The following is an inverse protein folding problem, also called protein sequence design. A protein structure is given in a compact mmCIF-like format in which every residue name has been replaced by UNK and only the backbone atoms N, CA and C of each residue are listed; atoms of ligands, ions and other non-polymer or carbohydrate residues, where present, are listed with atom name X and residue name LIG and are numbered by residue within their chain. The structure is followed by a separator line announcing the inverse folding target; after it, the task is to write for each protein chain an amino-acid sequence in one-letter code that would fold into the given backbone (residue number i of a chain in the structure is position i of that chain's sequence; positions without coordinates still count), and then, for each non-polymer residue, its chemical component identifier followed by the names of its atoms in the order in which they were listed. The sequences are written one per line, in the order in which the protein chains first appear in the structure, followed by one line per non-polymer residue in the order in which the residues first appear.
data_IF_109095549014
#
_entry.id   IF_109095549014
#
_cell.length_a   1.000
_cell.length_b   1.000
_cell.length_c   1.000
_cell.angle_alpha   90.00
_cell.angle_beta   90.00
_cell.angle_gamma   90.00
#
_symmetry.space_group_name_H-M   'P 1'
#
loop_
_entity.id
_entity.type
_entity.pdbx_description
1 polymer ?
#
# COMPACT_ATOMS: atom_id res chain seq x y z
N UNK A 1 -10.67 22.20 -26.06
CA UNK A 1 -9.65 22.40 -24.89
C UNK A 1 -10.13 20.82 -24.39
N UNK A 2 -8.86 19.90 -24.70
CA UNK A 2 -9.39 18.75 -24.15
C UNK A 2 -9.31 18.41 -22.31
N UNK A 3 -10.67 17.49 -22.22
CA UNK A 3 -10.92 17.92 -20.46
C UNK A 3 -9.77 16.89 -20.37
N UNK A 4 -9.25 17.18 -18.99
CA UNK A 4 -8.56 16.28 -18.14
C UNK A 4 -8.64 15.21 -17.97
N UNK A 5 -8.38 14.28 -18.04
CA UNK A 5 -8.48 12.94 -17.14
C UNK A 5 -8.78 12.97 -15.59
N UNK A 6 -9.97 12.60 -15.50
CA UNK A 6 -10.34 11.99 -13.68
C UNK A 6 -9.90 10.89 -13.40
N UNK A 7 -9.13 11.06 -12.15
CA UNK A 7 -9.05 9.80 -11.52
C UNK A 7 -9.25 9.74 -9.92
N UNK A 8 -10.31 8.74 -9.57
CA UNK A 8 -10.99 8.62 -8.26
C UNK A 8 -9.84 7.37 -7.21
N UNK A 9 -9.31 8.20 -6.28
CA UNK A 9 -8.76 7.35 -4.84
C UNK A 9 -9.57 7.15 -4.29
N UNK A 10 -9.42 5.69 -4.12
CA UNK A 10 -10.17 5.06 -2.53
C UNK A 10 -9.09 5.11 -1.43
N UNK A 11 -9.07 5.54 -0.27
CA UNK A 11 -8.06 5.43 0.71
C UNK A 11 -6.95 6.53 0.43
N UNK A 12 -7.65 8.28 -0.15
CA UNK A 12 -6.90 8.97 -0.57
C UNK A 12 -5.96 9.14 1.05
N UNK A 13 -6.51 9.22 1.91
CA UNK A 13 -5.48 9.37 2.89
C UNK A 13 -4.52 8.64 3.97
N UNK A 14 -4.18 7.78 2.99
CA UNK A 14 -2.83 6.76 3.30
C UNK A 14 -1.40 7.36 2.14
N UNK A 15 -0.35 6.79 2.95
CA UNK A 15 0.84 7.23 2.49
C UNK A 15 0.49 7.12 0.98
N UNK A 16 0.08 6.22 0.65
CA UNK A 16 -0.10 5.91 -1.58
C UNK A 16 -1.04 6.27 -1.80
N UNK A 17 -1.97 6.91 -1.44
CA UNK A 17 -2.93 7.60 -1.48
C UNK A 17 -2.15 9.32 -1.63
N UNK A 18 -2.20 9.69 -0.74
CA UNK A 18 -0.95 10.84 -0.92
C UNK A 18 -0.13 11.24 -2.22
N UNK A 19 1.04 10.05 -2.17
CA UNK A 19 1.92 9.61 -3.19
C UNK A 19 1.27 9.86 -4.89
N UNK A 20 0.33 8.99 -5.12
CA UNK A 20 -0.55 8.77 -5.61
C UNK A 20 -1.13 10.16 -6.21
N UNK A 21 -2.01 10.49 -5.37
CA UNK A 21 -2.63 12.00 -5.80
C UNK A 21 -1.72 13.14 -6.51
N UNK A 22 -0.47 13.20 -5.66
CA UNK A 22 0.29 14.41 -5.84
C UNK A 22 0.68 13.72 -7.19
N UNK A 23 1.24 12.56 -7.73
CA UNK A 23 1.79 12.46 -8.93
C UNK A 23 0.55 12.35 -10.10
N UNK A 24 -0.93 11.82 -9.89
CA UNK A 24 -1.89 12.33 -10.83
C UNK A 24 -1.80 13.88 -11.19
N UNK A 25 -1.72 14.73 -10.31
CA UNK A 25 -1.59 16.32 -10.12
C UNK A 25 -1.01 16.79 -10.92
N UNK A 26 0.67 16.06 -10.96
CA UNK A 26 1.55 16.62 -11.72
C UNK A 26 1.38 16.33 -13.41
N UNK A 27 0.50 15.02 -13.35
CA UNK A 27 0.13 14.49 -14.73
C UNK A 27 -0.90 15.46 -15.22
N UNK A 28 -1.23 16.12 -14.48
CA UNK A 28 -2.64 17.22 -15.39
C UNK A 28 -4.14 16.12 -14.85
N UNK A 29 -3.81 15.41 -14.38
CA UNK A 29 -5.83 14.56 -13.78
C UNK A 29 -6.78 15.62 -13.10
N UNK A 30 -7.60 15.62 -12.91
CA UNK A 30 -8.71 16.11 -11.99
C UNK A 30 -8.52 15.25 -10.84
N UNK A 31 -7.97 15.02 -9.72
CA UNK A 31 -8.34 14.13 -8.83
C UNK A 31 -9.23 14.41 -7.62
N UNK A 32 -10.21 12.85 -7.59
CA UNK A 32 -10.88 12.82 -6.58
C UNK A 32 -10.65 12.11 -5.28
N UNK A 33 -10.52 12.04 -4.30
CA UNK A 33 -10.28 11.39 -3.11
C UNK A 33 -11.54 10.78 -2.38
N UNK A 34 -11.31 9.80 -1.53
CA UNK A 34 -11.99 9.60 -0.80
C UNK A 34 -11.82 8.82 0.68
N UNK A 35 -13.02 9.06 1.47
CA UNK A 35 -12.67 8.41 3.27
C UNK A 35 -13.92 7.94 3.57
N UNK A 36 -14.00 7.49 4.43
CA UNK A 36 -15.50 6.85 5.04
C UNK A 36 -16.00 8.33 5.62
N UNK A 37 -15.02 9.01 5.86
CA UNK A 37 -15.27 10.99 6.58
C UNK A 37 -14.97 11.55 6.37
N UNK A 38 -15.48 12.24 5.04
CA UNK A 38 -14.42 13.62 4.46
C UNK A 38 -14.32 14.59 4.90
N UNK A 39 -15.19 14.63 6.21
CA UNK A 39 -15.30 15.73 7.44
C UNK A 39 -14.61 15.56 8.57
N UNK A 40 -14.49 13.84 9.27
CA UNK A 40 -13.80 13.97 10.15
C UNK A 40 -12.72 13.07 10.20
N UNK A 41 -11.98 13.14 8.84
CA UNK A 41 -10.92 12.27 9.07
C UNK A 41 -9.56 12.90 8.71
N UNK A 42 -9.03 12.79 9.11
CA UNK A 42 -7.23 13.47 9.06
C UNK A 42 -6.91 13.41 7.40
N UNK A 43 -6.32 14.30 6.79
CA UNK A 43 -5.93 14.63 5.89
C UNK A 43 -4.38 14.55 5.88
N UNK A 44 -3.41 14.42 6.84
CA UNK A 44 -1.83 15.40 6.89
C UNK A 44 -1.07 14.86 6.48
N UNK A 45 -1.38 13.72 5.53
CA UNK A 45 -0.72 13.30 4.15
C UNK A 45 -0.30 14.20 2.79
N UNK A 46 -1.67 14.76 2.97
CA UNK A 46 -2.05 15.64 1.68
C UNK A 46 -1.59 17.32 2.18
N UNK A 47 -1.77 17.25 3.24
CA UNK A 47 -1.35 19.00 4.08
C UNK A 47 0.05 18.48 3.86
N UNK A 48 0.75 17.73 4.11
CA UNK A 48 2.50 17.55 4.20
C UNK A 48 3.21 17.94 3.00
N UNK A 49 2.06 17.31 1.96
CA UNK A 49 2.40 17.12 0.64
C UNK A 49 1.83 18.42 -0.23
N UNK A 50 1.62 19.54 0.52
CA UNK A 50 1.00 20.67 0.12
C UNK A 50 -0.32 20.40 -0.83
N UNK A 51 -1.03 19.51 -1.29
CA UNK A 51 -2.10 19.36 -2.30
C UNK A 51 -3.30 18.95 -1.90
N UNK A 52 -3.69 19.17 -0.62
CA UNK A 52 -4.96 19.23 -0.13
C UNK A 52 -5.99 20.14 -0.69
N UNK A 53 -5.53 21.43 -0.69
CA UNK A 53 -6.37 22.13 -1.54
C UNK A 53 -6.82 21.47 -3.03
N UNK A 54 -6.02 20.90 -4.19
CA UNK A 54 -6.21 20.85 -4.93
C UNK A 54 -6.90 19.64 -5.47
N UNK A 55 -7.11 18.86 -4.46
CA UNK A 55 -8.01 17.82 -4.30
C UNK A 55 -9.26 17.54 -3.66
N UNK A 56 -10.50 17.14 -4.86
CA UNK A 56 -11.69 17.43 -3.98
C UNK A 56 -12.04 15.76 -3.42
N UNK A 57 -12.27 15.74 -2.12
CA UNK A 57 -12.35 14.76 -1.11
C UNK A 57 -13.62 14.79 -0.74
N UNK A 58 -14.24 13.32 -0.75
CA UNK A 58 -15.54 12.96 -0.91
C UNK A 58 -16.19 11.67 0.37
N UNK A 59 -17.00 11.92 0.73
CA UNK A 59 -17.26 10.71 1.89
C UNK A 59 -17.54 9.58 1.18
N UNK A 60 -17.45 7.94 1.05
CA UNK A 60 -17.83 6.77 0.64
C UNK A 60 -17.58 6.00 2.04
N UNK A 61 -18.45 5.41 1.80
CA UNK A 61 -18.54 3.67 2.73
C UNK A 61 -17.92 2.66 1.61
N UNK A 62 -16.89 2.20 1.55
CA UNK A 62 -16.21 1.20 0.52
C UNK A 62 -16.86 0.09 0.40
N UNK A 63 -17.53 -0.20 1.74
CA UNK A 63 -18.92 -1.54 1.56
C UNK A 63 -19.95 -1.45 1.61
N UNK A 64 -20.67 -0.53 1.26
CA UNK A 64 -22.22 -0.12 0.95
C UNK A 64 -21.62 0.27 -0.38
N UNK A 65 -22.66 -0.23 -1.18
CA UNK A 65 -22.92 -0.55 -2.86
C UNK A 65 -23.32 0.91 -3.40
N UNK A 66 -24.12 1.25 -2.57
CA UNK A 66 -25.15 2.81 -2.67
C UNK A 66 -24.37 3.43 -2.42
N UNK A 67 -23.29 4.03 -1.64
CA UNK A 67 -22.51 4.80 -1.40
C UNK A 67 -21.14 4.61 -2.42
N UNK A 68 -20.95 3.93 -3.04
CA UNK A 68 -20.02 3.48 -3.65
C UNK A 68 -20.46 4.52 -5.38
N UNK A 69 -21.41 3.72 -5.69
CA UNK A 69 -22.86 4.34 -6.93
C UNK A 69 -23.19 5.85 -6.60
N UNK A 70 -22.90 6.35 -6.22
CA UNK A 70 -23.28 7.64 -5.62
C UNK A 70 -21.83 8.48 -6.11
N UNK A 71 -20.69 8.18 -5.26
CA UNK A 71 -19.18 8.72 -5.71
C UNK A 71 -19.10 8.60 -6.76
N UNK A 72 -19.22 7.17 -7.93
CA UNK A 72 -19.02 6.81 -9.15
C UNK A 72 -19.77 8.07 -10.17
N UNK A 73 -21.06 8.07 -10.24
CA UNK A 73 -21.51 8.69 -10.67
C UNK A 73 -21.56 10.06 -10.60
N UNK A 74 -21.13 10.64 -9.44
CA UNK A 74 -20.88 12.20 -9.22
C UNK A 74 -19.78 12.36 -10.27
N UNK A 75 -18.42 11.86 -9.94
CA UNK A 75 -17.15 12.06 -9.71
C UNK A 75 -16.78 11.35 -11.83
N UNK A 76 -17.94 10.04 -12.69
CA UNK A 76 -17.64 9.87 -13.82
C UNK A 76 -15.93 10.01 -13.70
N UNK A 77 -15.42 8.92 -12.93
CA UNK A 77 -13.65 9.07 -13.19
C UNK A 77 -13.40 7.69 -14.73
N UNK A 78 -12.61 8.56 -15.60
CA UNK A 78 -11.53 7.34 -16.56
C UNK A 78 -11.09 6.14 -15.72
N UNK A 79 -10.57 6.76 -14.72
CA UNK A 79 -9.43 5.73 -13.68
C UNK A 79 -9.88 5.55 -12.27
N UNK A 80 -9.82 4.71 -11.50
CA UNK A 80 -10.23 4.57 -10.09
C UNK A 80 -8.94 3.63 -9.24
N UNK A 81 -8.39 3.97 -8.72
CA UNK A 81 -7.42 3.32 -7.90
C UNK A 81 -7.78 2.80 -6.79
N UNK A 82 -8.15 1.74 -6.46
CA UNK A 82 -8.52 1.38 -5.39
C UNK A 82 -7.61 1.01 -3.72
N UNK A 83 -7.17 1.76 -3.33
CA UNK A 83 -6.31 1.67 -2.40
C UNK A 83 -6.90 1.69 -1.12
N UNK A 84 -8.26 1.81 -1.15
CA UNK A 84 -8.95 1.52 0.40
C UNK A 84 -8.59 0.13 1.36
N UNK A 85 -9.11 0.14 2.22
CA UNK A 85 -9.39 -1.47 2.97
C UNK A 85 -8.18 -1.01 4.47
N UNK A 86 -8.61 -2.24 5.28
CA UNK A 86 -7.61 -2.20 6.61
C UNK A 86 -6.69 -3.19 6.20
N UNK A 87 -5.24 -2.16 6.34
CA UNK A 87 -3.85 -2.26 6.16
C UNK A 87 -3.00 -3.01 7.05
N UNK A 88 -3.92 -3.55 8.27
CA UNK A 88 -2.82 -3.85 9.42
C UNK A 88 -2.89 -5.03 9.24
N UNK A 89 -2.00 -6.44 9.38
CA UNK A 89 -2.23 -7.58 9.24
C UNK A 89 -2.31 -7.90 10.58
N UNK A 90 -1.68 -7.18 11.94
CA UNK A 90 -2.00 -7.39 13.43
C UNK A 90 -3.56 -7.12 13.58
N UNK A 91 -4.03 -6.28 13.39
CA UNK A 91 -5.61 -5.67 13.55
C UNK A 91 -6.19 -6.62 12.41
N UNK A 92 -6.10 -7.23 11.79
CA UNK A 92 -6.60 -8.11 10.98
C UNK A 92 -7.45 -9.48 11.97
N UNK A 93 -6.62 -9.87 12.79
CA UNK A 93 -6.49 -10.92 13.68
C UNK A 93 -7.77 -10.38 14.42
N UNK A 94 -7.92 -9.25 15.19
CA UNK A 94 -8.73 -8.65 16.14
C UNK A 94 -9.87 -8.03 15.43
N UNK A 95 -10.40 -7.93 14.52
CA UNK A 95 -11.31 -7.42 13.60
C UNK A 95 -10.89 -8.03 11.94
N UNK A 96 -11.25 -9.42 11.59
CA UNK A 96 -11.37 -10.26 10.29
C UNK A 96 -12.68 -9.64 9.38
N UNK A 97 -13.79 -9.30 10.07
CA UNK A 97 -14.92 -9.42 9.48
C UNK A 97 -14.87 -7.76 8.37
N UNK A 98 -14.47 -6.59 9.90
CA UNK A 98 -13.86 -5.52 9.05
C UNK A 98 -13.01 -5.67 7.96
N UNK A 99 -12.15 -6.27 7.95
CA UNK A 99 -10.79 -6.20 7.23
C UNK A 99 -11.14 -7.45 5.61
N UNK A 100 -12.58 -8.19 5.78
CA UNK A 100 -12.97 -9.09 4.64
C UNK A 100 -13.77 -7.92 4.12
N UNK A 101 -15.01 -7.09 4.42
CA UNK A 101 -15.64 -6.05 3.98
C UNK A 101 -15.17 -4.99 3.66
N UNK A 102 -13.94 -4.32 4.16
CA UNK A 102 -13.25 -3.26 3.86
C UNK A 102 -12.43 -3.66 2.14
N UNK A 103 -11.97 -4.88 2.46
CA UNK A 103 -10.78 -5.10 1.29
C UNK A 103 -11.70 -5.93 0.24
N UNK A 104 -12.20 -7.12 0.31
CA UNK A 104 -12.97 -8.18 -0.54
C UNK A 104 -14.34 -7.23 -0.92
N UNK A 105 -15.08 -7.27 0.26
CA UNK A 105 -17.00 -6.79 -0.66
C UNK A 105 -16.40 -5.57 -1.15
N UNK A 106 -15.44 -4.46 -0.71
CA UNK A 106 -15.41 -3.25 -1.09
C UNK A 106 -14.81 -3.17 -2.23
N UNK A 107 -13.99 -3.81 -2.68
CA UNK A 107 -13.47 -4.18 -4.05
C UNK A 107 -14.28 -4.76 -5.35
N UNK A 108 -15.59 -5.85 -4.65
CA UNK A 108 -16.50 -6.18 -5.73
C UNK A 108 -17.63 -5.53 -5.76
N UNK A 109 -17.52 -4.23 -4.87
CA UNK A 109 -18.74 -3.41 -4.68
C UNK A 109 -18.35 -2.31 -6.16
N UNK A 110 -16.85 -2.00 -6.26
CA UNK A 110 -16.54 -1.17 -7.00
C UNK A 110 -16.64 -1.90 -8.49
N UNK A 111 -16.14 -2.79 -8.45
CA UNK A 111 -16.08 -3.62 -9.61
C UNK A 111 -17.60 -3.97 -10.28
N UNK A 112 -18.52 -3.59 -9.36
CA UNK A 112 -20.08 -4.07 -9.86
C UNK A 112 -20.31 -2.72 -10.18
N UNK A 113 -20.21 -1.57 -9.44
CA UNK A 113 -20.41 -0.53 -10.25
C UNK A 113 -19.99 -0.38 -11.38
N UNK A 114 -18.44 -0.57 -11.32
CA UNK A 114 -17.96 -0.24 -12.89
C UNK A 114 -18.63 -0.91 -13.99
N UNK A 115 -18.86 -2.02 -13.78
CA UNK A 115 -19.48 -3.27 -14.73
C UNK A 115 -21.20 -2.49 -15.04
N UNK A 116 -21.77 -1.81 -14.00
CA UNK A 116 -23.16 -1.21 -14.03
C UNK A 116 -22.83 0.43 -14.85
N UNK A 117 -21.95 0.53 -14.49
CA UNK A 117 -21.63 2.60 -15.62
C UNK A 117 -21.25 2.08 -17.32
N UNK A 118 -20.72 1.04 -17.75
CA UNK A 118 -20.16 0.97 -18.93
C UNK A 118 -19.58 1.48 -19.60
N UNK A 119 -18.45 2.28 -18.59
CA UNK A 119 -17.34 3.80 -19.36
C UNK A 119 -16.28 3.41 -19.87
N UNK A 120 -15.87 2.27 -19.67
CA UNK A 120 -14.46 1.80 -20.38
C UNK A 120 -13.66 2.40 -18.99
N UNK A 121 -13.81 2.60 -18.01
CA UNK A 121 -13.33 2.82 -16.81
C UNK A 121 -12.25 2.10 -16.28
N UNK A 122 -10.96 2.09 -16.36
CA UNK A 122 -9.45 1.83 -15.89
C UNK A 122 -9.79 1.61 -14.07
N UNK A 123 -9.58 0.17 -14.31
CA UNK A 123 -9.41 -0.06 -12.37
C UNK A 123 -8.07 -0.59 -12.13
N UNK A 124 -7.49 -0.02 -11.36
CA UNK A 124 -6.53 -0.75 -10.34
C UNK A 124 -6.43 -0.80 -8.80
N UNK A 125 -5.93 -2.22 -8.40
CA UNK A 125 -6.31 -2.80 -6.88
C UNK A 125 -5.07 -3.19 -6.02
N UNK A 126 -4.95 -2.38 -5.45
CA UNK A 126 -3.66 -2.70 -4.74
C UNK A 126 -3.95 -3.94 -4.19
N UNK A 127 -3.07 -4.93 -4.24
CA UNK A 127 -3.13 -6.42 -3.49
C UNK A 127 -1.94 -6.25 -2.81
N UNK A 128 -1.47 -7.51 -2.45
CA UNK A 128 -0.36 -7.30 -1.37
C UNK A 128 0.33 -9.05 -1.55
N UNK A 129 1.54 -9.01 -0.95
CA UNK A 129 2.61 -9.76 -0.93
C UNK A 129 2.12 -11.18 -0.12
N UNK A 130 1.13 -10.59 1.00
CA UNK A 130 0.76 -11.65 2.19
C UNK A 130 -0.39 -12.13 1.39
N UNK A 131 -0.42 -11.95 0.30
CA UNK A 131 -1.24 -13.36 -0.52
C UNK A 131 -0.44 -14.48 -1.02
N UNK A 132 0.59 -14.42 -0.75
CA UNK A 132 1.47 -15.31 -1.18
C UNK A 132 2.30 -16.29 -0.14
N UNK A 133 1.98 -15.64 1.31
CA UNK A 133 2.42 -16.41 2.47
C UNK A 133 3.93 -16.87 2.24
N UNK A 134 4.54 -17.41 3.01
CA UNK A 134 5.85 -17.79 2.86
C UNK A 134 6.46 -18.60 1.74
N UNK A 135 7.60 -17.55 1.11
CA UNK A 135 7.82 -18.24 -0.21
C UNK A 135 8.76 -18.70 -0.38
N UNK A 136 9.68 -19.43 1.40
CA UNK A 136 10.97 -19.50 1.12
C UNK A 136 12.12 -19.07 0.87
N UNK A 137 12.64 -20.22 -0.36
CA UNK A 137 14.22 -19.63 -1.25
C UNK A 137 13.45 -19.44 -2.30
N UNK A 138 12.05 -19.29 -2.66
CA UNK A 138 11.96 -19.21 -4.34
C UNK A 138 11.36 -17.63 -4.35
N UNK A 139 11.43 -16.78 -5.12
CA UNK A 139 11.33 -15.13 -5.09
C UNK A 139 9.92 -15.54 -5.79
N UNK A 140 8.44 -14.81 -5.49
CA UNK A 140 7.37 -15.37 -6.16
C UNK A 140 7.03 -13.94 -7.09
N UNK A 141 6.67 -14.72 -8.03
CA UNK A 141 6.08 -13.62 -9.14
C UNK A 141 4.63 -14.17 -9.60
N UNK A 142 4.37 -13.31 -10.52
CA UNK A 142 3.01 -13.71 -10.82
C UNK A 142 2.13 -14.75 -11.55
N UNK A 143 2.83 -16.21 -11.22
CA UNK A 143 2.51 -17.62 -11.51
C UNK A 143 2.80 -17.91 -10.15
N UNK A 144 3.11 -17.76 -9.09
CA UNK A 144 3.15 -18.16 -7.86
C UNK A 144 1.87 -18.40 -7.46
N UNK A 145 1.19 -19.57 -6.53
CA UNK A 145 0.36 -19.66 -5.58
C UNK A 145 -0.10 -19.07 -4.62
N UNK A 146 -0.90 -18.52 -4.45
CA UNK A 146 -1.47 -17.64 -2.91
C UNK A 146 -1.80 -18.84 -1.75
N UNK A 147 -0.71 -18.29 -0.92
CA UNK A 147 -1.18 -19.58 0.60
C UNK A 147 -1.10 -18.30 1.91
N UNK A 148 -2.39 -17.67 1.97
CA UNK A 148 -2.75 -16.34 2.87
C UNK A 148 -2.25 -17.00 4.01
N UNK A 149 -1.68 -16.07 4.99
CA UNK A 149 -1.77 -17.07 6.38
C UNK A 149 -2.17 -15.83 7.30
N UNK A 150 -2.96 -14.83 7.09
CA UNK A 150 -3.96 -14.04 7.87
C UNK A 150 -4.78 -13.41 7.35
N UNK A 151 -5.60 -13.10 7.97
CA UNK A 151 -7.01 -12.43 7.56
C UNK A 151 -7.71 -11.54 6.33
N UNK A 152 -6.27 -10.83 6.70
CA UNK A 152 -5.33 -9.30 5.57
C UNK A 152 -5.18 -10.37 4.18
N UNK A 153 -4.01 -10.80 4.44
CA UNK A 153 -3.70 -11.62 3.16
C UNK A 153 -4.95 -12.55 2.72
N UNK A 154 -5.95 -13.32 3.25
CA UNK A 154 -6.91 -13.51 2.95
C UNK A 154 -8.32 -12.88 1.93
N UNK A 155 -8.56 -11.38 2.50
CA UNK A 155 -9.04 -10.56 2.20
C UNK A 155 -8.65 -10.27 0.64
N UNK A 156 -7.20 -9.77 0.83
CA UNK A 156 -6.16 -9.39 -0.68
C UNK A 156 -6.29 -10.34 -1.36
N UNK A 157 -6.24 -12.19 -1.13
CA UNK A 157 -6.38 -12.99 -2.27
C UNK A 157 -7.69 -13.08 -2.67
N UNK A 158 -8.52 -12.80 -2.18
CA UNK A 158 -10.00 -12.83 -2.59
C UNK A 158 -10.66 -11.61 -3.49
N UNK A 159 -9.92 -10.23 -2.89
CA UNK A 159 -9.78 -9.67 -4.30
C UNK A 159 -9.62 -9.54 -5.29
N UNK A 160 -8.10 -9.80 -5.24
CA UNK A 160 -7.57 -10.10 -6.37
C UNK A 160 -8.27 -11.33 -7.47
N UNK A 161 -8.73 -12.31 -6.78
CA UNK A 161 -9.14 -13.03 -7.78
C UNK A 161 -10.46 -12.56 -7.90
N UNK A 162 -11.28 -11.89 -7.71
CA UNK A 162 -12.57 -10.62 -7.79
C UNK A 162 -12.07 -10.29 -9.00
N UNK A 163 -11.35 -9.58 -9.01
CA UNK A 163 -10.46 -8.67 -10.34
C UNK A 163 -10.33 -9.13 -11.50
N UNK A 164 -9.42 -10.65 -11.23
CA UNK A 164 -9.16 -11.46 -12.27
C UNK A 164 -10.62 -11.80 -12.91
N UNK A 165 -11.16 -12.06 -12.26
CA UNK A 165 -12.64 -12.66 -12.61
C UNK A 165 -13.37 -12.08 -13.36
N UNK A 166 -13.62 -10.63 -12.92
CA UNK A 166 -14.78 -8.98 -14.00
C UNK A 166 -13.50 -9.06 -15.02
N UNK A 167 -12.48 -9.11 -14.91
CA UNK A 167 -11.45 -8.99 -16.56
C UNK A 167 -11.80 -9.74 -17.04
N UNK A 168 -11.71 -11.05 -17.00
CA UNK A 168 -11.57 -12.21 -17.88
C UNK A 168 -13.70 -12.89 -18.61
N UNK A 169 -14.68 -12.61 -16.83
CA UNK A 169 -15.89 -12.54 -17.54
C UNK A 169 -16.29 -11.46 -18.20
N UNK A 170 -15.89 -10.12 -18.27
CA UNK A 170 -16.82 -9.15 -18.26
C UNK A 170 -16.34 -8.29 -19.11
N UNK A 171 -14.85 -8.37 -19.63
CA UNK A 171 -13.98 -7.80 -20.33
C UNK A 171 -13.53 -6.31 -19.80
N UNK A 172 -13.52 -6.02 -17.89
CA UNK A 172 -13.10 -4.95 -17.53
C UNK A 172 -11.60 -4.84 -17.91
N UNK A 173 -11.26 -3.44 -18.20
CA UNK A 173 -10.04 -3.18 -17.83
C UNK A 173 -10.01 -3.11 -16.25
N UNK A 174 -9.19 -3.87 -15.71
CA UNK A 174 -9.38 -4.58 -14.49
C UNK A 174 -8.11 -5.03 -14.04
N UNK A 175 -6.69 -4.45 -13.36
CA UNK A 175 -5.43 -4.90 -12.70
C UNK A 175 -5.21 -4.89 -11.22
N UNK A 176 -4.51 -5.91 -10.50
CA UNK A 176 -4.28 -5.84 -9.55
C UNK A 176 -2.58 -5.69 -9.45
N UNK A 177 -2.05 -4.69 -8.96
CA UNK A 177 -0.44 -4.79 -8.50
C UNK A 177 -0.62 -5.67 -7.09
N UNK A 178 0.45 -6.43 -7.24
CA UNK A 178 1.22 -7.53 -6.06
C UNK A 178 2.11 -6.84 -5.06
N UNK A 179 1.79 -5.74 -4.19
CA UNK A 179 2.57 -4.97 -3.42
C UNK A 179 3.33 -5.61 -2.56
N UNK A 180 4.83 -5.88 -2.73
CA UNK A 180 5.46 -5.95 -1.67
C UNK A 180 6.31 -4.93 -0.35
N UNK A 181 6.13 -4.93 0.47
CA UNK A 181 6.29 -4.01 1.08
C UNK A 181 7.15 -3.10 1.05
N UNK A 182 6.28 -1.40 1.40
CA UNK A 182 6.82 -0.23 0.90
C UNK A 182 6.80 0.81 1.98
N UNK A 183 7.77 1.91 1.68
CA UNK A 183 7.79 3.02 3.16
C UNK A 183 7.84 3.79 2.98
N UNK A 184 7.28 5.03 3.49
CA UNK A 184 7.65 6.31 3.57
C UNK A 184 7.63 7.28 4.56
N UNK A 185 8.19 8.50 4.88
CA UNK A 185 7.84 9.24 6.24
C UNK A 185 6.61 9.65 6.24
N UNK A 186 5.36 8.87 5.74
CA UNK A 186 4.06 9.18 5.67
C UNK A 186 3.72 8.06 6.33
N UNK A 187 4.43 6.93 6.24
CA UNK A 187 3.79 6.00 7.06
C UNK A 187 3.31 5.76 8.60
N UNK A 188 2.25 5.97 8.75
CA UNK A 188 1.92 5.55 10.31
C UNK A 188 2.66 4.56 11.26
N UNK A 189 2.97 5.34 12.65
CA UNK A 189 4.00 4.69 13.70
C UNK A 189 3.27 3.35 14.24
N UNK A 190 1.74 3.06 13.63
CA UNK A 190 1.76 1.60 14.39
C UNK A 190 2.03 0.59 13.49
N UNK A 191 3.16 0.95 12.09
CA UNK A 191 3.62 -0.29 11.29
C UNK A 191 5.15 -0.38 11.70
N UNK A 192 5.94 -1.40 11.81
CA UNK A 192 7.00 -1.71 12.10
C UNK A 192 8.19 -0.70 12.04
N UNK A 193 8.31 -0.76 10.43
CA UNK A 193 9.51 0.40 9.96
C UNK A 193 9.38 1.55 10.77
N UNK A 194 8.28 2.48 10.62
CA UNK A 194 7.82 3.72 11.00
C UNK A 194 7.89 3.72 12.59
N UNK A 195 7.81 2.55 13.14
CA UNK A 195 8.08 2.45 15.23
C UNK A 195 9.33 2.42 15.05
N UNK A 196 10.11 1.55 14.37
CA UNK A 196 11.38 1.62 14.59
C UNK A 196 12.20 2.99 14.34
N UNK A 197 11.90 3.60 13.40
CA UNK A 197 12.74 4.47 12.59
C UNK A 197 12.35 6.42 13.90
N UNK A 198 11.05 6.23 14.40
CA UNK A 198 10.34 7.26 15.20
C UNK A 198 11.22 6.86 16.45
N UNK A 199 11.09 5.57 17.02
CA UNK A 199 11.86 5.39 18.44
C UNK A 199 13.38 5.35 18.25
N UNK A 200 13.89 5.38 16.96
CA UNK A 200 15.68 5.50 17.08
C UNK A 200 15.59 7.14 17.08
N UNK A 201 14.88 7.90 16.65
CA UNK A 201 15.29 8.93 16.18
C UNK A 201 14.71 10.04 18.32
N UNK A 202 13.44 9.59 18.79
CA UNK A 202 13.34 9.94 20.40
C UNK A 202 14.16 9.04 20.82
N UNK A 203 14.72 8.11 21.34
CA UNK A 203 15.70 7.56 22.32
C UNK A 203 17.07 8.43 21.56
N UNK A 204 17.47 8.94 20.49
CA UNK A 204 18.96 9.96 19.85
C UNK A 204 18.91 11.08 20.93
N UNK A 205 17.29 11.75 20.98
CA UNK A 205 16.75 12.72 21.69
C UNK A 205 17.00 12.72 23.10
N UNK A 206 16.97 11.37 23.72
CA UNK A 206 16.53 11.09 24.86
C UNK A 206 15.08 10.96 25.64
N UNK A 207 14.34 11.27 24.96
CA UNK A 207 12.69 11.60 24.71
C UNK A 207 12.12 9.45 24.76
N UNK A 208 12.80 8.81 24.75
CA UNK A 208 12.36 7.16 25.01
C UNK A 208 13.70 6.68 25.64
N UNK A 209 13.73 5.33 26.27
CA UNK A 209 14.65 4.41 26.64
C UNK A 209 14.64 3.06 25.98
N UNK A 210 13.72 2.70 25.83
CA UNK A 210 13.88 1.87 24.56
C UNK A 210 12.81 1.42 24.14
N UNK A 211 12.83 0.33 22.84
CA UNK A 211 12.05 -0.03 22.09
C UNK A 211 12.12 -1.61 22.12
N UNK A 212 10.18 -1.69 22.00
CA UNK A 212 9.95 -3.30 22.24
C UNK A 212 9.42 -3.52 20.88
N UNK A 213 10.15 -4.71 20.75
CA UNK A 213 10.08 -5.44 18.99
C UNK A 213 9.74 -6.66 19.44
N UNK A 214 8.87 -7.54 18.26
CA UNK A 214 8.71 -9.21 18.53
C UNK A 214 9.63 -9.83 17.76
N UNK A 215 9.22 -10.58 16.60
CA UNK A 215 10.34 -11.30 16.44
C UNK A 215 11.14 -10.13 14.68
N UNK A 216 12.12 -10.79 15.09
CA UNK A 216 13.36 -9.52 14.33
C UNK A 216 13.76 -10.86 13.02
N UNK A 217 13.77 -12.26 12.86
CA UNK A 217 14.00 -12.92 12.11
C UNK A 217 13.61 -12.92 10.83
N UNK A 218 12.58 -11.99 10.78
CA UNK A 218 11.89 -11.94 9.36
C UNK A 218 11.80 -11.13 8.58
N UNK A 219 11.97 -11.85 6.93
CA UNK A 219 12.22 -10.77 5.98
C UNK A 219 11.59 -10.76 5.23
N UNK A 220 11.93 -9.59 4.25
CA UNK A 220 10.63 -8.86 3.51
C UNK A 220 11.80 -7.76 2.63
N UNK A 221 11.30 -7.42 1.56
CA UNK A 221 11.61 -6.70 0.55
C UNK A 221 10.96 -5.28 0.59
N UNK A 222 11.52 -4.11 0.88
CA UNK A 222 11.06 -3.09 1.11
C UNK A 222 11.37 -2.17 0.36
N UNK A 223 10.42 -0.79 -0.19
CA UNK A 223 10.47 -0.11 -1.49
C UNK A 223 9.98 1.16 -0.93
N UNK A 224 10.30 2.17 -1.70
CA UNK A 224 10.17 3.39 -1.14
C UNK A 224 8.33 3.54 -2.12
N UNK A 225 7.53 3.90 -1.05
CA UNK A 225 5.90 4.21 -1.49
C UNK A 225 6.10 5.05 -2.59
N UNK A 226 6.77 6.52 -3.02
CA UNK A 226 6.51 7.29 -4.17
C UNK A 226 6.78 6.78 -5.25
N UNK A 227 7.59 5.83 -5.26
CA UNK A 227 8.25 5.19 -6.67
C UNK A 227 6.77 3.55 -7.05
N UNK A 228 6.72 3.05 -6.02
CA UNK A 228 5.53 2.18 -6.14
C UNK A 228 4.79 2.94 -6.69
N UNK A 229 4.08 4.15 -6.39
CA UNK A 229 2.39 4.86 -7.56
C UNK A 229 3.04 5.21 -9.08
N UNK A 230 4.18 5.28 -9.29
CA UNK A 230 4.24 5.26 -10.50
C UNK A 230 4.36 3.69 -11.38
N UNK A 231 4.38 2.47 -10.67
CA UNK A 231 4.06 1.59 -11.11
C UNK A 231 2.14 1.47 -11.36
N UNK A 232 1.59 1.65 -10.11
CA UNK A 232 0.15 1.79 -9.97
C UNK A 232 -0.42 2.84 -11.23
N UNK A 233 0.40 3.54 -11.72
CA UNK A 233 -0.14 4.25 -13.19
C UNK A 233 0.23 3.62 -14.50
N UNK A 234 1.25 3.57 -14.09
CA UNK A 234 2.04 3.00 -15.45
C UNK A 234 1.07 1.46 -15.88
N UNK A 235 0.33 0.54 -14.43
CA UNK A 235 -0.16 -0.46 -14.79
C UNK A 235 -1.89 -0.04 -15.63
N UNK A 236 -2.02 1.13 -15.71
CA UNK A 236 -3.45 1.69 -16.45
C UNK A 236 -3.38 2.65 -17.42
N UNK A 237 -2.03 2.64 -17.99
CA UNK A 237 -1.82 3.03 -19.05
C UNK A 237 -1.04 2.12 -20.61
N UNK A 238 -1.76 0.68 -19.88
CA UNK A 238 -1.09 -0.22 -20.82
C UNK A 238 -2.28 -0.66 -21.72
N UNK A 239 -2.09 -0.92 -23.51
CA UNK A 239 -3.22 -1.42 -23.74
C UNK A 239 -4.15 -2.57 -23.70
N UNK A 240 -3.72 -3.54 -22.33
CA UNK A 240 -4.25 -3.99 -22.23
C UNK A 240 -4.24 -4.46 -20.66
N UNK A 241 -5.26 -5.19 -20.19
CA UNK A 241 -4.88 -5.43 -18.28
C UNK A 241 -4.00 -6.07 -17.99
N UNK A 242 -3.14 -6.13 -16.97
CA UNK A 242 -2.86 -7.48 -16.64
C UNK A 242 -2.35 -6.94 -15.08
N UNK A 243 -1.73 -8.41 -14.22
CA UNK A 243 -1.44 -7.88 -13.00
C UNK A 243 0.26 -8.20 -13.24
N UNK A 244 1.06 -7.30 -11.87
CA UNK A 244 1.74 -7.22 -11.57
C UNK A 244 2.51 -7.14 -10.17
N UNK A 245 3.94 -8.47 -9.80
CA UNK A 245 4.09 -7.72 -8.52
C UNK A 245 4.99 -6.45 -8.81
N UNK A 246 5.32 -5.38 -7.52
CA UNK A 246 6.18 -4.79 -7.73
C UNK A 246 6.81 -4.62 -6.71
N UNK A 247 7.82 -4.90 -6.76
CA UNK A 247 9.25 -5.13 -5.69
C UNK A 247 10.49 -4.42 -5.74
N UNK A 248 11.25 -4.42 -5.34
CA UNK A 248 12.85 -4.25 -5.22
C UNK A 248 13.52 -5.20 -5.68
N UNK A 249 13.06 -6.41 -5.75
CA UNK A 249 13.55 -7.60 -5.74
C UNK A 249 14.67 -7.71 -4.60
N UNK A 250 14.87 -7.54 -3.66
CA UNK A 250 16.05 -7.42 -2.57
C UNK A 250 14.80 -8.14 -1.49
N UNK A 251 15.61 -8.68 -0.37
CA UNK A 251 15.15 -9.24 0.73
C UNK A 251 15.78 -8.96 1.52
N UNK A 252 15.85 -8.22 2.84
CA UNK A 252 16.49 -8.54 3.87
C UNK A 252 15.70 -8.72 5.26
N UNK A 253 16.42 -8.99 6.22
CA UNK A 253 16.31 -9.06 7.49
C UNK A 253 15.90 -7.70 8.35
N UNK A 254 14.51 -7.84 9.24
CA UNK A 254 14.16 -6.95 10.07
C UNK A 254 15.07 -6.63 10.90
N UNK A 255 15.93 -7.29 11.52
CA UNK A 255 17.76 -6.76 12.10
C UNK A 255 18.07 -5.61 11.83
N UNK A 256 18.31 -5.88 10.35
CA UNK A 256 19.46 -5.25 9.21
C UNK A 256 18.58 -4.03 9.43
N UNK A 257 16.99 -3.71 9.24
CA UNK A 257 16.60 -2.67 9.00
C UNK A 257 16.79 -1.39 10.25
N UNK A 258 16.50 -2.57 11.26
CA UNK A 258 16.72 -1.81 13.09
C UNK A 258 18.38 -1.31 13.10
N UNK A 259 19.14 -2.38 12.54
CA UNK A 259 20.65 -1.63 12.80
C UNK A 259 20.70 -0.15 12.03
N UNK A 260 20.17 -0.62 11.23
CA UNK A 260 20.47 0.90 9.92
C UNK A 260 19.52 2.13 10.81
N UNK A 261 18.86 1.80 10.95
CA UNK A 261 17.98 3.08 11.73
C UNK A 261 18.09 3.90 12.47
N UNK A 262 19.19 2.77 13.30
CA UNK A 262 19.71 3.14 14.66
C UNK A 262 21.24 3.75 14.50
N UNK A 263 22.20 3.40 13.25
CA UNK A 263 23.38 3.57 12.90
C UNK A 263 23.42 5.22 12.59
N UNK A 264 22.18 5.31 12.12
CA UNK A 264 21.78 6.83 11.22
C UNK A 264 21.71 7.61 12.58
N UNK A 265 21.34 7.40 13.79
CA UNK A 265 21.37 8.15 14.45
C UNK A 265 22.56 8.27 15.45
N UNK A 266 23.48 7.21 15.39
CA UNK A 266 24.86 7.25 16.23
C UNK A 266 24.98 6.53 17.54
N UNK A 267 23.80 5.68 17.36
CA UNK A 267 23.34 4.59 18.35
C UNK A 267 23.55 3.02 17.87
N UNK A 268 24.08 2.26 18.68
CA UNK A 268 24.10 1.17 18.68
C UNK A 268 22.59 0.27 19.28
N UNK A 269 21.70 -0.13 18.47
CA UNK A 269 20.74 -1.06 18.66
C UNK A 269 20.35 -1.63 19.83
N UNK A 270 21.58 -2.41 19.98
CA UNK A 270 21.82 -3.68 20.54
C UNK A 270 21.19 -3.26 22.38
N UNK A 271 21.99 -1.90 22.67
CA UNK A 271 21.43 -1.32 23.68
C UNK A 271 19.99 -0.87 24.22
N UNK A 272 19.31 -0.91 23.02
CA UNK A 272 18.14 -0.14 22.81
C UNK A 272 16.59 -0.95 22.76
N UNK A 273 17.13 -2.07 21.69
CA UNK A 273 15.92 -2.81 21.69
C UNK A 273 15.88 -4.16 22.67
N UNK A 274 14.52 -4.37 22.88
CA UNK A 274 14.41 -5.65 23.73
C UNK A 274 13.10 -6.54 23.22
N UNK A 275 13.11 -7.25 22.81
CA UNK A 275 12.27 -8.45 22.17
C UNK A 275 10.97 -8.90 23.15
N UNK A 276 9.94 -8.26 23.25
CA UNK A 276 8.65 -8.67 23.24
C UNK A 276 7.82 -9.85 22.78
N UNK A 277 7.81 -11.06 23.44
CA UNK A 277 6.49 -11.95 23.18
C UNK A 277 5.51 -11.60 22.92
N UNK A 278 5.29 -10.90 23.71
CA UNK A 278 3.79 -10.36 23.89
C UNK A 278 2.98 -9.77 22.08
N UNK A 279 4.15 -8.76 21.63
CA UNK A 279 3.81 -8.51 20.20
C UNK A 279 3.89 -9.16 19.13
N UNK A 280 4.30 -10.48 19.26
CA UNK A 280 3.87 -11.85 18.21
C UNK A 280 2.71 -12.00 17.90
N UNK A 281 2.64 -12.02 16.47
CA UNK A 281 1.48 -12.55 15.56
C UNK A 281 1.19 -14.11 15.83
N UNK A 282 0.03 -14.34 16.07
CA UNK A 282 -0.84 -15.51 15.92
C UNK A 282 0.24 -16.35 14.99
N UNK A 283 0.42 -16.06 13.45
CA UNK A 283 1.17 -16.65 12.42
C UNK A 283 1.90 -15.05 11.51
N UNK A 284 3.03 -15.25 11.54
CA UNK A 284 3.96 -14.42 11.60
C UNK A 284 4.67 -15.16 10.15
N UNK A 285 4.77 -14.54 8.78
CA UNK A 285 5.63 -14.87 7.45
C UNK A 285 6.81 -14.82 8.01
N UNK A 286 7.88 -15.75 7.68
CA UNK A 286 9.63 -15.86 7.90
C UNK A 286 10.07 -15.08 6.93
N UNK A 287 9.80 -15.61 5.75
CA UNK A 287 10.68 -15.22 4.27
C UNK A 287 9.39 -15.18 3.13
N UNK A 288 9.70 -13.70 2.57
CA UNK A 288 8.60 -13.32 1.67
C UNK A 288 9.37 -12.70 0.54
N UNK A 289 9.67 -13.51 -0.35
CA UNK A 289 10.60 -12.91 -1.81
C UNK A 289 9.66 -12.72 -2.79
N UNK A 290 10.01 -11.68 -3.69
CA UNK A 290 9.45 -10.83 -4.76
C UNK A 290 10.65 -11.24 -6.13
N UNK A 291 10.11 -12.10 -7.91
CA UNK A 291 10.56 -11.40 -8.58
C UNK A 291 9.88 -10.18 -9.38
N UNK A 292 10.02 -8.62 -9.37
CA UNK A 292 9.38 -8.05 -10.37
C UNK A 292 9.71 -8.09 -11.85
N UNK A 293 10.35 -9.40 -12.20
CA UNK A 293 10.65 -9.40 -13.50
C UNK A 293 9.80 -8.99 -14.91
N UNK A 294 8.39 -9.16 -14.85
CA UNK A 294 7.49 -9.28 -15.30
C UNK A 294 6.91 -7.00 -15.39
N UNK A 295 7.26 -6.35 -14.00
CA UNK A 295 7.03 -4.80 -14.16
C UNK A 295 8.25 -4.53 -14.90
N UNK A 296 9.49 -4.97 -14.82
CA UNK A 296 10.25 -4.31 -15.19
C UNK A 296 10.24 -4.98 -17.32
N UNK A 297 10.08 -5.71 -17.47
CA UNK A 297 10.00 -6.11 -18.69
C UNK A 297 8.97 -5.25 -19.47
N UNK A 298 7.73 -5.50 -19.07
CA UNK A 298 6.54 -4.66 -19.53
C UNK A 298 6.06 -3.20 -19.17
N UNK A 299 6.52 -2.69 -18.27
CA UNK A 299 6.18 -1.10 -18.09
C UNK A 299 7.31 -0.54 -17.51
N UNK A 300 8.54 -1.26 -17.99
CA UNK A 300 10.02 -0.32 -17.84
C UNK A 300 10.10 -0.23 -16.29
N UNK A 301 9.29 -0.54 -15.25
CA UNK A 301 9.53 -0.03 -13.82
C UNK A 301 9.97 -1.08 -13.23
N UNK A 302 11.15 -0.50 -12.56
CA UNK A 302 12.13 -0.41 -11.49
C UNK A 302 12.36 0.23 -10.62
N UNK A 303 11.88 -0.38 -8.90
CA UNK A 303 12.40 0.43 -7.62
C UNK A 303 14.13 0.75 -8.42
N UNK A 304 14.38 2.34 -7.82
CA UNK A 304 15.20 2.87 -7.81
C UNK A 304 16.06 3.11 -6.35
N UNK A 305 15.10 2.92 -5.02
CA UNK A 305 15.87 2.85 -3.79
C UNK A 305 15.90 1.61 -3.22
N UNK A 306 16.63 1.33 -2.54
CA UNK A 306 17.31 0.30 -1.43
C UNK A 306 16.57 0.66 -0.05
N UNK A 307 16.39 -0.60 0.54
CA UNK A 307 15.99 -0.49 1.80
C UNK A 307 16.46 0.46 2.97
N UNK A 308 17.79 0.62 2.74
CA UNK A 308 18.73 1.74 2.80
C UNK A 308 18.76 2.44 2.35
N UNK A 309 18.29 3.59 1.79
CA UNK A 309 17.57 4.88 1.05
C UNK A 309 16.34 4.97 1.52
N UNK A 310 15.74 4.17 1.42
CA UNK A 310 14.19 4.26 2.03
C UNK A 310 14.23 4.50 3.64
N UNK A 311 15.32 4.14 4.24
CA UNK A 311 15.34 3.91 6.37
C UNK A 311 16.03 5.47 6.06
N UNK A 312 16.81 6.15 5.62
CA UNK A 312 17.61 7.30 5.27
C UNK A 312 16.51 8.20 4.98
N UNK A 313 15.68 8.17 4.22
CA UNK A 313 14.75 9.19 4.20
C UNK A 313 13.90 9.28 5.06
N UNK A 314 13.47 8.26 5.60
CA UNK A 314 12.71 8.13 6.62
C UNK A 314 13.13 9.04 7.89
N UNK A 315 14.20 8.55 8.06
CA UNK A 315 15.13 9.37 9.65
C UNK A 315 15.39 10.73 9.26
N UNK A 316 16.01 11.23 8.08
CA UNK A 316 16.40 12.25 7.60
C UNK A 316 14.47 13.26 7.71
N UNK A 317 14.01 12.96 7.59
CA UNK A 317 12.76 13.46 7.45
C UNK A 317 11.86 13.64 9.16
N UNK A 318 12.12 12.47 9.93
CA UNK A 318 12.01 11.92 11.34
C UNK A 318 12.94 12.81 12.19
N UNK A 319 13.90 13.52 11.73
CA UNK A 319 14.56 14.63 12.36
C UNK A 319 14.41 15.98 12.70
N UNK A 320 13.62 16.14 10.99
CA UNK A 320 12.74 18.13 10.94
C UNK A 320 11.85 18.27 11.73
N UNK A 321 11.03 17.01 12.42
CA UNK A 321 10.18 17.37 13.51
C UNK A 321 10.83 17.35 14.78
#
# INVERSE_FOLDING_TARGET
MANNKVALITGIAGQDGAYLARLLLERGYDVFGTSRDAHMSSFINLDRLNIRSKITVMSMAINDFRSVFQVMTQTKPDEVYNLAGQSSVSLSFEQPVETLESIAMGTLNLLECIKSLDRGIRFYNASSSDCFGNTGELAADEKTPFSPRSPYGVAKAAAFWEVANYRDAYNLYACSGILFNHESPLRPELFVTQKIVSAACRIARGDQKKLNLGNLNVQRDWGLSSEYVDAMWLMLQQESPDDYVIATGKTYRLDEFVAEAFRLVGLDWRKYVEIDDSLLRPTDLTIVRANPGKAKRNLGWVAKSSMFDVIKIMVEEKQKL
#
